data_IF_244197515597
#
_entry.id   IF_244197515597
#
_cell.length_a   1.000
_cell.length_b   1.000
_cell.length_c   1.000
_cell.angle_alpha   90.00
_cell.angle_beta   90.00
_cell.angle_gamma   90.00
#
_symmetry.space_group_name_H-M   'P 1'
#
loop_
_entity.id
_entity.type
_entity.pdbx_description
1 polymer ?
#
# COMPACT_ATOMS: atom_id res chain seq x y z
N UNK A 1 -35.68 -70.76 33.72
CA UNK A 1 -34.36 -69.69 34.09
C UNK A 1 -34.89 -68.01 34.30
N UNK A 2 -35.06 -67.20 34.95
CA UNK A 2 -34.62 -66.81 36.01
C UNK A 2 -34.00 -65.57 35.89
N UNK A 3 -34.27 -64.28 35.71
CA UNK A 3 -34.23 -63.46 36.68
C UNK A 3 -32.06 -62.98 36.56
N UNK A 4 -32.47 -62.19 36.10
CA UNK A 4 -31.53 -60.80 36.71
C UNK A 4 -31.61 -59.57 35.35
N UNK A 5 -32.17 -58.65 35.93
CA UNK A 5 -32.50 -57.32 35.62
C UNK A 5 -33.33 -56.29 36.81
N UNK A 6 -34.17 -56.66 37.38
CA UNK A 6 -34.64 -56.28 38.43
C UNK A 6 -34.00 -55.38 39.65
N UNK A 7 -32.59 -55.33 39.51
CA UNK A 7 -31.77 -54.61 41.11
C UNK A 7 -30.71 -53.62 40.13
N UNK A 8 -31.18 -53.20 38.76
CA UNK A 8 -29.74 -52.27 38.68
C UNK A 8 -30.29 -50.69 38.36
N UNK A 9 -31.81 -50.64 38.30
CA UNK A 9 -32.32 -48.99 38.40
C UNK A 9 -32.77 -48.69 39.81
N UNK A 10 -32.88 -49.40 40.75
CA UNK A 10 -33.41 -48.92 42.30
C UNK A 10 -32.31 -48.08 42.89
N UNK A 11 -31.00 -47.76 42.26
CA UNK A 11 -29.84 -47.15 43.11
C UNK A 11 -29.69 -45.75 42.63
N UNK A 12 -30.30 -44.86 41.69
CA UNK A 12 -29.65 -43.92 41.34
C UNK A 12 -31.03 -42.64 41.00
N UNK A 13 -32.24 -42.76 41.88
CA UNK A 13 -33.45 -41.90 41.87
C UNK A 13 -33.48 -41.51 43.79
N UNK A 14 -32.83 -42.19 44.23
CA UNK A 14 -32.68 -42.19 45.72
C UNK A 14 -31.70 -40.46 46.19
N UNK A 15 -31.57 -39.27 45.26
CA UNK A 15 -31.07 -38.31 45.91
C UNK A 15 -31.83 -37.21 45.43
N UNK A 16 -32.78 -37.12 45.75
CA UNK A 16 -33.88 -35.73 45.46
C UNK A 16 -35.22 -36.18 45.68
N UNK A 17 -35.50 -36.57 46.67
CA UNK A 17 -37.12 -36.28 47.45
C UNK A 17 -36.86 -36.74 48.57
N UNK A 18 -36.17 -35.99 49.68
CA UNK A 18 -36.11 -35.62 50.65
C UNK A 18 -37.70 -34.89 51.05
N UNK A 19 -38.62 -35.74 51.79
CA UNK A 19 -39.60 -35.08 52.22
C UNK A 19 -41.26 -35.66 52.33
N UNK A 20 -40.85 -36.99 52.24
CA UNK A 20 -42.49 -37.99 52.38
C UNK A 20 -41.66 -38.79 53.56
N UNK A 21 -42.60 -39.01 54.49
CA UNK A 21 -42.52 -39.90 56.19
C UNK A 21 -42.91 -41.26 55.66
N UNK A 22 -42.42 -41.81 56.06
CA UNK A 22 -42.70 -43.62 56.34
C UNK A 22 -44.22 -43.37 56.14
N UNK A 23 -44.74 -43.05 56.94
CA UNK A 23 -46.23 -43.11 56.81
C UNK A 23 -47.34 -43.12 55.40
N UNK A 24 -46.34 -42.94 54.52
CA UNK A 24 -46.98 -42.38 53.10
C UNK A 24 -46.81 -44.14 52.47
N UNK A 25 -45.87 -44.65 52.75
CA UNK A 25 -45.58 -45.96 52.15
C UNK A 25 -46.50 -47.24 53.11
N UNK A 26 -47.20 -46.85 53.96
CA UNK A 26 -47.72 -47.97 54.94
C UNK A 26 -49.56 -47.75 54.66
N UNK A 27 -49.66 -46.39 54.23
CA UNK A 27 -51.10 -46.26 53.60
C UNK A 27 -51.33 -46.86 52.43
N UNK A 28 -50.29 -47.04 51.37
CA UNK A 28 -50.47 -47.35 50.45
C UNK A 28 -50.44 -49.21 50.28
N UNK A 29 -50.11 -49.95 51.01
CA UNK A 29 -49.54 -51.41 51.00
C UNK A 29 -50.82 -51.70 51.99
N UNK A 30 -51.71 -50.90 52.56
CA UNK A 30 -53.22 -51.51 53.68
C UNK A 30 -54.71 -51.18 53.05
N UNK A 31 -54.22 -50.78 51.36
CA UNK A 31 -55.42 -50.33 50.68
C UNK A 31 -55.36 -51.16 49.19
N UNK A 32 -54.35 -52.54 48.78
CA UNK A 32 -54.65 -52.80 47.96
C UNK A 32 -55.52 -54.18 47.67
N UNK A 33 -55.86 -54.70 49.08
CA UNK A 33 -56.61 -55.54 49.04
C UNK A 33 -58.29 -55.45 49.30
N UNK A 34 -59.09 -54.38 48.75
CA UNK A 34 -60.23 -54.47 48.34
C UNK A 34 -60.47 -53.42 47.45
N UNK A 35 -60.95 -53.78 46.02
CA UNK A 35 -61.26 -53.74 45.01
C UNK A 35 -62.30 -52.86 44.95
N UNK A 36 -62.17 -51.57 44.47
CA UNK A 36 -63.31 -50.30 44.45
C UNK A 36 -63.11 -49.20 45.46
N UNK A 37 -62.28 -48.43 44.53
CA UNK A 37 -62.53 -47.24 44.98
C UNK A 37 -61.33 -46.61 43.89
N UNK A 38 -61.28 -46.10 42.78
CA UNK A 38 -61.46 -45.37 41.11
C UNK A 38 -62.36 -44.53 41.14
N UNK A 39 -62.25 -43.39 42.18
CA UNK A 39 -63.18 -42.53 42.36
C UNK A 39 -62.53 -41.00 43.10
N UNK A 40 -61.93 -39.98 42.43
CA UNK A 40 -62.82 -39.20 41.34
C UNK A 40 -61.66 -38.24 41.42
N UNK A 41 -61.12 -38.29 40.55
CA UNK A 41 -60.22 -36.79 39.75
C UNK A 41 -62.20 -37.09 38.61
N UNK A 42 -62.45 -35.89 38.76
CA UNK A 42 -63.77 -35.97 37.77
C UNK A 42 -63.22 -35.93 36.65
N UNK A 43 -63.46 -36.93 35.98
CA UNK A 43 -62.81 -37.31 34.53
C UNK A 43 -62.87 -35.91 33.32
N UNK A 44 -64.04 -34.73 33.48
CA UNK A 44 -63.91 -33.49 33.18
C UNK A 44 -62.94 -32.83 33.76
N UNK A 45 -61.70 -33.24 34.86
CA UNK A 45 -60.80 -32.52 34.85
C UNK A 45 -59.21 -32.95 34.90
N UNK A 46 -59.31 -34.48 33.84
CA UNK A 46 -58.26 -34.85 33.81
C UNK A 46 -58.36 -34.51 32.36
N UNK A 47 -59.27 -34.50 31.62
CA UNK A 47 -59.81 -34.38 30.66
C UNK A 47 -59.22 -32.99 29.98
N UNK A 48 -59.89 -31.88 31.18
CA UNK A 48 -58.97 -30.14 31.21
C UNK A 48 -57.67 -29.90 31.58
N UNK A 49 -56.83 -30.50 31.89
CA UNK A 49 -55.70 -31.45 32.38
C UNK A 49 -54.50 -31.40 31.18
N UNK A 50 -55.33 -32.40 30.59
CA UNK A 50 -55.14 -33.25 29.08
C UNK A 50 -54.80 -32.12 28.09
N UNK A 51 -56.04 -31.34 27.92
CA UNK A 51 -56.13 -30.48 27.16
C UNK A 51 -55.20 -28.87 27.24
N UNK A 52 -55.27 -28.66 28.55
CA UNK A 52 -53.83 -27.62 28.80
C UNK A 52 -52.77 -27.92 28.99
N UNK A 53 -52.55 -29.21 28.92
CA UNK A 53 -50.99 -30.02 28.14
C UNK A 53 -50.96 -29.15 27.35
N UNK A 54 -51.20 -30.03 26.47
CA UNK A 54 -51.48 -30.10 24.98
C UNK A 54 -51.59 -28.55 24.32
N UNK A 55 -52.64 -27.29 24.98
CA UNK A 55 -51.86 -26.23 24.52
C UNK A 55 -50.84 -25.80 24.68
N UNK A 56 -50.34 -25.93 26.21
CA UNK A 56 -48.84 -25.61 26.19
C UNK A 56 -47.59 -26.21 25.36
N UNK A 57 -47.88 -27.54 24.57
CA UNK A 57 -47.19 -27.96 24.24
C UNK A 57 -47.10 -27.50 22.66
N UNK A 58 -48.27 -27.01 22.18
CA UNK A 58 -48.17 -25.88 21.30
C UNK A 58 -48.06 -24.79 21.52
N UNK A 59 -47.76 -24.08 22.15
CA UNK A 59 -47.26 -22.76 22.58
C UNK A 59 -45.85 -22.97 22.93
N UNK A 60 -45.37 -24.18 23.46
CA UNK A 60 -43.50 -24.27 23.22
C UNK A 60 -43.46 -24.52 22.06
N UNK A 61 -43.71 -24.97 21.51
CA UNK A 61 -43.41 -25.40 19.75
C UNK A 61 -43.79 -24.07 18.72
N UNK A 62 -44.86 -23.48 19.19
CA UNK A 62 -44.75 -21.96 18.61
C UNK A 62 -42.96 -20.75 19.08
N UNK A 63 -43.03 -21.14 20.49
CA UNK A 63 -42.06 -20.46 20.76
C UNK A 63 -40.74 -20.79 20.22
N UNK A 64 -40.52 -22.18 19.96
CA UNK A 64 -39.18 -23.07 19.20
C UNK A 64 -39.30 -22.42 17.88
N UNK A 65 -40.45 -22.13 17.32
CA UNK A 65 -40.25 -21.51 15.50
C UNK A 65 -40.12 -20.36 15.81
N UNK A 66 -40.73 -19.54 16.23
CA UNK A 66 -40.10 -18.43 16.94
C UNK A 66 -38.77 -18.12 16.72
N UNK A 67 -38.00 -18.13 17.73
CA UNK A 67 -37.03 -18.45 18.48
C UNK A 67 -35.40 -18.76 17.14
N UNK A 68 -36.27 -20.00 16.17
CA UNK A 68 -35.69 -20.28 15.16
C UNK A 68 -35.61 -19.26 14.20
N UNK A 69 -36.36 -18.58 13.66
CA UNK A 69 -36.68 -17.38 12.77
C UNK A 69 -35.79 -16.13 13.63
N UNK A 70 -36.05 -16.03 14.81
CA UNK A 70 -34.67 -14.98 14.92
C UNK A 70 -33.43 -15.33 14.89
N UNK A 71 -33.11 -16.35 15.09
CA UNK A 71 -31.59 -17.05 15.01
C UNK A 71 -30.69 -16.99 13.63
N UNK A 72 -31.82 -17.52 12.96
CA UNK A 72 -31.54 -17.14 11.42
C UNK A 72 -31.92 -15.54 10.61
N UNK A 73 -32.89 -14.77 11.16
CA UNK A 73 -32.29 -13.18 11.34
C UNK A 73 -31.01 -12.70 11.79
N UNK A 74 -30.83 -13.06 13.14
CA UNK A 74 -29.18 -12.76 13.51
C UNK A 74 -28.34 -13.15 12.64
N UNK A 75 -28.42 -14.25 12.37
CA UNK A 75 -27.11 -14.40 11.08
C UNK A 75 -26.94 -14.01 9.67
N UNK A 76 -28.25 -13.55 8.92
CA UNK A 76 -28.41 -12.80 7.84
C UNK A 76 -27.91 -11.55 8.21
N UNK A 77 -28.59 -10.79 9.18
CA UNK A 77 -27.76 -9.52 9.64
C UNK A 77 -26.23 -9.39 9.80
N UNK A 78 -25.49 -10.36 10.40
CA UNK A 78 -24.24 -10.78 10.42
C UNK A 78 -23.44 -10.91 9.26
N UNK A 79 -24.10 -11.64 8.37
CA UNK A 79 -23.41 -11.77 7.14
C UNK A 79 -23.68 -10.24 6.30
N UNK A 80 -24.81 -9.53 6.67
CA UNK A 80 -25.30 -8.47 5.92
C UNK A 80 -24.28 -7.16 6.34
N UNK A 81 -24.28 -7.38 7.50
CA UNK A 81 -22.43 -6.56 8.10
C UNK A 81 -21.29 -6.91 7.51
N UNK A 82 -20.76 -7.87 7.54
CA UNK A 82 -19.88 -8.64 7.49
C UNK A 82 -19.93 -8.37 5.64
N UNK A 83 -20.72 -8.31 4.70
CA UNK A 83 -20.76 -7.81 3.50
C UNK A 83 -20.63 -6.47 3.16
N UNK A 84 -20.93 -5.59 4.25
CA UNK A 84 -20.47 -3.92 3.84
C UNK A 84 -19.51 -3.65 4.68
N UNK A 85 -19.03 -4.31 5.89
CA UNK A 85 -17.92 -4.16 6.09
C UNK A 85 -16.65 -4.49 4.42
N UNK A 86 -16.53 -5.61 3.85
CA UNK A 86 -15.48 -6.18 3.04
C UNK A 86 -15.99 -5.33 1.64
N UNK A 87 -17.16 -4.29 1.06
CA UNK A 87 -17.41 -3.88 0.19
C UNK A 87 -16.82 -2.13 0.77
N UNK A 88 -17.10 -1.51 2.13
CA UNK A 88 -15.99 -0.79 2.50
C UNK A 88 -14.94 -0.91 2.23
N UNK A 89 -14.40 -1.59 3.01
CA UNK A 89 -13.14 -1.72 2.81
C UNK A 89 -12.26 -1.83 1.30
N UNK A 90 -12.97 -2.50 0.24
CA UNK A 90 -12.62 -2.83 -1.08
C UNK A 90 -12.83 -1.01 -1.85
N UNK A 91 -13.58 -0.24 -1.31
CA UNK A 91 -14.11 0.99 -2.07
C UNK A 91 -12.91 1.60 -1.31
N UNK A 92 -12.30 1.55 0.08
CA UNK A 92 -11.26 2.21 0.34
C UNK A 92 -9.59 2.06 -0.32
N UNK A 93 -9.91 0.75 -0.62
CA UNK A 93 -8.52 -0.04 -1.23
C UNK A 93 -8.63 0.61 -3.06
N UNK A 94 -9.86 0.33 -3.46
CA UNK A 94 -9.59 1.20 -4.68
C UNK A 94 -9.44 2.57 -4.81
N UNK A 95 -9.67 3.70 -3.79
CA UNK A 95 -10.04 5.06 -3.24
C UNK A 95 -8.17 4.88 -3.29
N UNK A 96 -7.46 4.32 -2.58
CA UNK A 96 -6.28 4.73 -2.04
C UNK A 96 -5.09 4.01 -3.48
N UNK A 97 -5.53 2.67 -4.21
CA UNK A 97 -4.82 2.78 -5.71
C UNK A 97 -5.12 3.50 -6.58
N UNK A 98 -6.53 4.54 -6.69
CA UNK A 98 -6.31 5.87 -7.14
C UNK A 98 -5.33 6.58 -7.34
N UNK A 99 -5.28 7.12 -5.79
CA UNK A 99 -4.41 7.74 -5.24
C UNK A 99 -3.45 7.62 -5.19
N UNK A 100 -2.69 6.76 -5.55
CA UNK A 100 -1.05 5.78 -5.93
C UNK A 100 -0.54 5.96 -7.48
N UNK A 101 -1.94 6.72 -8.67
CA UNK A 101 -1.63 6.54 -9.43
C UNK A 101 -1.97 8.13 -9.65
N UNK A 102 -2.75 9.11 -9.24
CA UNK A 102 -3.08 10.17 -9.39
C UNK A 102 -3.44 10.80 -8.01
N UNK A 103 -2.59 10.91 -7.01
CA UNK A 103 -3.10 11.43 -5.72
C UNK A 103 -3.93 12.74 -5.56
N UNK A 104 -4.04 13.57 -6.71
CA UNK A 104 -5.34 14.45 -6.67
C UNK A 104 -6.76 14.01 -6.92
N UNK A 105 -6.70 13.53 -8.00
CA UNK A 105 -7.90 12.38 -8.12
C UNK A 105 -7.97 11.07 -7.18
N UNK A 106 -7.30 10.78 -6.16
CA UNK A 106 -7.28 9.61 -5.42
C UNK A 106 -8.04 10.48 -4.18
N UNK A 107 -7.43 11.60 -3.73
CA UNK A 107 -8.27 12.09 -2.36
C UNK A 107 -9.06 12.58 -2.34
N UNK A 108 -9.95 13.28 -3.94
CA UNK A 108 -11.04 13.59 -4.43
C UNK A 108 -11.91 12.70 -4.26
N UNK A 109 -11.83 10.72 -4.89
CA UNK A 109 -12.50 9.87 -4.73
C UNK A 109 -12.82 9.19 -3.37
N UNK A 110 -11.42 9.07 -2.60
CA UNK A 110 -11.98 9.73 -0.97
C UNK A 110 -13.18 10.15 0.17
N UNK A 111 -13.10 11.77 -0.73
CA UNK A 111 -13.85 12.61 -0.41
C UNK A 111 -15.12 12.54 -0.74
N UNK A 112 -15.36 11.88 -2.07
CA UNK A 112 -16.90 11.59 -2.92
C UNK A 112 -17.26 10.59 -1.89
N UNK A 113 -16.65 9.55 -1.81
CA UNK A 113 -16.86 8.21 -0.89
C UNK A 113 -17.29 8.32 0.54
N UNK A 114 -16.54 9.43 1.47
CA UNK A 114 -16.93 9.91 2.64
C UNK A 114 -16.09 9.26 3.24
N UNK A 115 -14.62 8.73 2.85
CA UNK A 115 -13.95 7.96 3.85
C UNK A 115 -13.05 9.37 4.35
N UNK A 116 -12.67 10.36 3.75
CA UNK A 116 -12.36 11.64 3.97
C UNK A 116 -13.34 12.92 3.86
N UNK A 117 -12.71 13.85 4.71
CA UNK A 117 -13.54 15.39 4.74
C UNK A 117 -12.43 15.95 3.99
N UNK A 118 -12.69 17.10 3.09
CA UNK A 118 -11.94 17.92 2.45
C UNK A 118 -11.24 18.92 3.44
N UNK A 119 -10.99 18.75 4.60
CA UNK A 119 -10.50 19.49 5.18
C UNK A 119 -8.65 19.15 5.92
N UNK A 120 -7.72 19.92 5.34
CA UNK A 120 -6.39 19.28 5.46
C UNK A 120 -5.58 18.92 6.75
N UNK A 121 -6.01 18.91 8.37
CA UNK A 121 -5.99 18.25 8.79
C UNK A 121 -6.13 16.53 9.03
N UNK A 122 -7.62 15.95 8.26
CA UNK A 122 -8.22 14.91 8.05
C UNK A 122 -7.36 14.19 7.04
N UNK A 123 -7.09 14.83 6.12
CA UNK A 123 -6.34 14.62 5.23
C UNK A 123 -4.47 14.12 5.37
N UNK A 124 -4.04 15.42 5.91
CA UNK A 124 -2.57 14.97 6.81
C UNK A 124 -2.62 14.10 7.18
N UNK A 125 -3.41 13.51 8.24
CA UNK A 125 -3.23 12.27 9.14
C UNK A 125 -3.50 10.87 8.33
N UNK A 126 -4.52 11.28 7.47
CA UNK A 126 -4.97 9.91 5.98
C UNK A 126 -3.44 9.53 5.63
N UNK A 127 -2.59 10.47 5.28
CA UNK A 127 -1.45 10.06 4.80
C UNK A 127 -0.64 10.20 5.66
N UNK A 128 -0.31 10.51 6.87
CA UNK A 128 0.35 9.73 7.70
C UNK A 128 0.40 8.27 8.32
N UNK A 129 -0.63 7.61 8.40
CA UNK A 129 -1.18 6.55 8.67
C UNK A 129 -0.80 5.59 7.51
N UNK A 130 -0.05 6.10 6.23
CA UNK A 130 0.47 4.88 5.38
C UNK A 130 -0.25 3.72 5.10
N UNK A 131 -1.82 3.80 5.23
CA UNK A 131 -2.94 2.71 4.60
C UNK A 131 -3.18 2.30 3.22
N UNK A 132 -2.06 1.67 2.61
CA UNK A 132 -2.06 1.68 1.15
C UNK A 132 -1.78 2.76 0.21
N UNK A 133 -0.93 3.63 0.76
CA UNK A 133 -0.91 4.50 -0.29
C UNK A 133 0.98 4.24 -0.01
N UNK A 134 1.20 4.40 -1.60
CA UNK A 134 2.47 5.31 -2.21
C UNK A 134 3.45 5.90 -1.50
N UNK A 135 4.51 5.92 -0.73
CA UNK A 135 5.33 7.03 -0.11
C UNK A 135 5.80 7.83 -1.61
N UNK A 136 5.94 7.86 -2.79
CA UNK A 136 5.84 8.42 -3.86
C UNK A 136 5.01 9.44 -3.91
N UNK A 137 3.71 8.70 -4.23
CA UNK A 137 2.25 9.39 -4.42
C UNK A 137 2.19 10.52 -2.98
N UNK A 138 2.50 10.06 -1.91
CA UNK A 138 2.29 10.86 -0.79
C UNK A 138 3.54 12.26 -1.02
N UNK A 139 4.89 12.30 -1.50
CA UNK A 139 5.58 13.14 -1.42
C UNK A 139 5.56 13.96 -3.05
N UNK A 140 4.91 13.41 -3.15
CA UNK A 140 4.50 14.06 -5.08
C UNK A 140 2.81 15.21 -4.19
N UNK A 141 2.22 14.53 -3.81
CA UNK A 141 0.86 15.62 -3.44
C UNK A 141 1.50 16.52 -2.29
N UNK A 142 1.76 16.31 -0.98
CA UNK A 142 2.60 17.07 -0.66
C UNK A 142 3.34 18.12 -1.17
N UNK A 143 3.79 18.13 -1.78
CA UNK A 143 4.66 18.92 -2.74
C UNK A 143 3.84 19.46 -3.82
N UNK A 144 2.90 19.56 -4.05
CA UNK A 144 2.04 20.45 -4.99
C UNK A 144 1.87 21.83 -4.65
N UNK A 145 1.67 23.35 -5.37
CA UNK A 145 1.46 24.25 -5.21
C UNK A 145 0.03 24.73 -4.94
N UNK A 146 -1.05 23.68 -4.74
CA UNK A 146 -2.30 23.87 -4.99
C UNK A 146 -2.46 24.93 -3.11
N UNK A 147 -3.40 25.30 -2.88
CA UNK A 147 -3.62 25.87 -1.73
C UNK A 147 -4.11 25.09 -0.54
N UNK A 148 -4.64 23.82 -1.15
CA UNK A 148 -5.39 22.93 -0.10
C UNK A 148 -3.41 22.02 0.05
N UNK A 149 -3.27 22.02 -0.91
CA UNK A 149 -1.48 20.74 -0.75
C UNK A 149 -0.76 21.55 0.41
N UNK A 150 -0.88 23.10 0.01
CA UNK A 150 0.54 23.67 0.72
C UNK A 150 -0.04 23.65 2.44
N UNK A 151 -1.90 23.82 2.36
CA UNK A 151 -1.88 23.61 3.77
C UNK A 151 -2.41 22.07 4.89
N UNK A 152 -2.38 21.08 3.78
CA UNK A 152 -2.09 19.87 3.78
C UNK A 152 -0.67 19.12 4.50
N UNK A 153 0.67 20.18 3.58
CA UNK A 153 2.00 19.77 3.92
C UNK A 153 2.35 20.29 5.19
N UNK A 154 1.64 21.70 5.74
CA UNK A 154 2.07 21.82 6.92
C UNK A 154 0.81 20.65 8.11
N UNK A 155 -0.24 20.76 7.90
CA UNK A 155 -0.65 19.51 8.75
C UNK A 155 -0.03 18.59 8.85
N UNK A 156 0.70 17.87 7.94
CA UNK A 156 1.47 16.99 8.00
C UNK A 156 2.39 16.67 8.88
N UNK A 157 3.43 18.19 8.43
CA UNK A 157 4.39 18.18 9.42
C UNK A 157 3.78 18.47 10.77
N UNK A 158 3.22 18.64 11.30
CA UNK A 158 2.35 19.05 12.51
C UNK A 158 2.46 17.68 13.20
N UNK A 159 1.91 16.85 12.46
CA UNK A 159 2.21 15.39 12.76
C UNK A 159 3.01 14.62 13.10
N UNK A 160 3.99 15.51 13.01
CA UNK A 160 5.34 15.00 13.71
C UNK A 160 5.95 15.33 14.95
N UNK A 161 6.35 15.13 15.75
CA UNK A 161 6.97 15.35 17.13
C UNK A 161 8.37 15.79 16.90
N UNK A 162 9.09 16.81 16.81
CA UNK A 162 10.32 17.35 16.79
C UNK A 162 10.31 17.62 18.61
N UNK A 163 10.25 17.40 19.15
CA UNK A 163 10.44 18.02 20.54
C UNK A 163 11.36 17.71 20.85
N UNK A 164 12.94 18.52 21.46
CA UNK A 164 14.02 17.85 21.77
C UNK A 164 14.69 16.49 21.42
N UNK A 165 14.29 17.02 19.56
CA UNK A 165 15.23 16.03 18.89
C UNK A 165 16.52 16.21 18.24
N UNK A 166 16.91 16.15 17.97
CA UNK A 166 18.31 16.50 17.60
C UNK A 166 18.21 16.39 15.72
N UNK A 167 18.59 17.27 14.93
CA UNK A 167 18.52 17.76 13.35
C UNK A 167 18.21 16.47 12.54
N UNK A 168 19.34 15.38 12.88
CA UNK A 168 19.15 14.46 11.91
C UNK A 168 18.07 13.13 12.56
N UNK A 169 17.95 13.42 13.50
CA UNK A 169 16.88 12.17 13.74
C UNK A 169 15.25 12.68 13.36
N UNK A 170 15.29 14.46 13.59
CA UNK A 170 13.95 14.87 13.42
C UNK A 170 13.74 14.39 11.59
N UNK A 171 14.96 14.75 10.92
CA UNK A 171 15.14 14.72 9.54
C UNK A 171 14.78 13.02 9.04
N UNK A 172 15.64 11.90 9.90
CA UNK A 172 15.01 10.33 9.85
C UNK A 172 13.55 10.48 9.71
N UNK A 173 12.89 10.89 10.90
CA UNK A 173 11.78 10.44 11.08
C UNK A 173 10.79 11.23 9.59
N UNK A 174 11.17 12.48 9.28
CA UNK A 174 10.54 13.06 8.13
C UNK A 174 10.69 12.58 7.43
N UNK A 175 11.81 12.35 6.53
CA UNK A 175 11.78 11.53 5.60
C UNK A 175 11.76 10.22 5.16
N UNK A 176 11.62 9.20 6.34
CA UNK A 176 10.87 8.30 6.19
C UNK A 176 9.01 8.00 6.24
N UNK A 177 8.33 8.85 5.54
CA UNK A 177 7.05 9.03 5.95
C UNK A 177 6.51 9.10 4.14
N UNK A 178 7.82 9.97 3.51
CA UNK A 178 7.21 10.00 2.46
C UNK A 178 8.52 9.92 1.40
N UNK A 179 8.75 9.73 -0.21
CA UNK A 179 9.82 9.74 -0.59
C UNK A 179 10.04 11.38 -1.39
N UNK A 180 10.97 12.24 -1.51
CA UNK A 180 11.49 13.28 -1.68
C UNK A 180 11.08 13.21 -3.39
N UNK A 181 10.30 14.06 -3.55
CA UNK A 181 10.13 14.50 -5.07
C UNK A 181 11.19 14.57 -6.04
N UNK A 182 11.38 14.92 -7.30
CA UNK A 182 12.19 15.36 -8.14
C UNK A 182 12.51 16.13 -8.63
N UNK A 183 11.29 17.30 -8.46
CA UNK A 183 11.38 18.06 -8.72
C UNK A 183 11.69 19.08 -7.89
N UNK A 184 12.53 20.69 -7.64
CA UNK A 184 13.88 21.07 -6.77
C UNK A 184 12.70 22.07 -5.91
N UNK A 185 11.71 22.34 -6.76
CA UNK A 185 10.48 23.59 -6.40
C UNK A 185 9.72 22.81 -5.42
N UNK A 186 10.01 21.44 -5.15
CA UNK A 186 8.93 20.65 -4.70
C UNK A 186 9.42 20.14 -3.15
N UNK A 187 10.41 19.69 -3.43
CA UNK A 187 11.82 19.66 -2.21
C UNK A 187 12.01 21.26 -1.36
N UNK A 188 12.13 21.95 -2.12
CA UNK A 188 12.16 23.18 -1.47
C UNK A 188 10.94 23.55 -0.63
N UNK A 189 9.67 23.41 -0.89
CA UNK A 189 8.67 23.53 -0.11
C UNK A 189 8.74 22.88 1.44
N UNK A 190 9.07 21.57 1.11
CA UNK A 190 9.08 20.95 1.72
C UNK A 190 10.04 20.69 2.64
N UNK A 191 11.10 20.76 2.60
CA UNK A 191 12.33 21.75 3.51
C UNK A 191 12.46 22.60 4.87
N UNK A 192 11.30 23.80 3.58
CA UNK A 192 11.11 24.82 4.58
C UNK A 192 9.88 24.94 5.34
N UNK A 193 8.75 24.04 5.06
CA UNK A 193 8.07 23.75 6.05
C UNK A 193 8.67 23.09 7.16
N UNK A 194 9.58 21.66 6.73
CA UNK A 194 10.79 21.02 8.01
C UNK A 194 10.82 22.11 9.07
N UNK A 195 11.93 22.96 8.36
CA UNK A 195 12.66 23.42 9.01
C UNK A 195 12.03 24.95 10.19
N UNK A 196 10.80 25.08 9.39
CA UNK A 196 10.46 25.71 10.34
C UNK A 196 9.45 25.45 11.50
N UNK A 197 9.30 23.83 11.75
CA UNK A 197 8.54 23.37 12.60
C UNK A 197 9.30 22.75 13.54
N UNK A 198 10.64 22.31 12.77
CA UNK A 198 11.67 21.91 13.38
C UNK A 198 12.05 23.39 14.27
N UNK A 199 12.22 24.74 14.27
CA UNK A 199 12.85 25.54 14.86
C UNK A 199 11.54 26.28 16.17
N UNK A 200 9.96 25.14 15.61
CA UNK A 200 9.44 26.08 16.22
C UNK A 200 9.47 24.73 17.17
N UNK A 201 9.80 23.86 17.40
CA UNK A 201 9.62 22.40 18.46
C UNK A 201 11.00 22.71 19.32
N UNK A 202 12.15 23.24 18.86
CA UNK A 202 13.53 23.12 19.31
C UNK A 202 13.65 24.82 18.83
N UNK A 203 13.07 25.75 19.58
CA UNK A 203 13.84 27.35 19.42
C UNK A 203 15.37 27.29 19.65
N UNK A 204 15.48 27.16 20.84
CA UNK A 204 17.04 27.41 21.19
C UNK A 204 18.63 26.40 20.38
N UNK A 205 17.87 26.60 19.43
CA UNK A 205 19.12 25.37 18.25
C UNK A 205 19.69 26.37 17.11
N UNK A 206 18.34 26.97 16.82
CA UNK A 206 18.60 27.68 15.11
C UNK A 206 18.09 29.13 15.19
N UNK A 207 18.73 30.34 15.47
CA UNK A 207 18.83 32.00 15.58
C UNK A 207 17.48 32.06 13.94
N UNK A 208 17.37 30.99 13.51
CA UNK A 208 16.37 31.33 11.94
C UNK A 208 16.17 30.40 11.75
N UNK A 209 15.36 30.23 10.71
CA UNK A 209 14.87 28.93 10.04
C UNK A 209 15.32 28.85 8.73
N UNK A 210 15.89 30.10 8.08
CA UNK A 210 16.63 29.72 6.85
C UNK A 210 18.34 29.00 7.75
N UNK A 211 18.87 29.25 8.98
CA UNK A 211 19.44 28.50 9.25
C UNK A 211 19.38 27.00 9.50
N UNK A 212 18.31 26.66 9.90
CA UNK A 212 17.83 25.09 9.78
C UNK A 212 18.09 24.28 8.47
N UNK A 213 16.81 25.43 7.76
CA UNK A 213 17.50 24.82 6.19
C UNK A 213 18.28 24.94 5.33
N UNK A 214 19.24 25.63 5.98
CA UNK A 214 20.29 25.28 5.13
C UNK A 214 21.19 24.21 5.65
N UNK A 215 21.35 23.86 7.18
CA UNK A 215 22.02 22.97 7.19
C UNK A 215 21.02 21.45 7.19
N UNK A 216 19.76 21.59 6.87
CA UNK A 216 19.44 20.35 6.34
C UNK A 216 19.35 19.93 5.21
N UNK A 217 19.61 20.80 4.40
CA UNK A 217 19.65 20.63 3.06
C UNK A 217 20.99 19.84 3.12
N UNK A 218 22.32 20.55 3.50
CA UNK A 218 23.45 19.97 3.68
C UNK A 218 23.59 18.78 4.40
N UNK A 219 23.03 18.19 5.23
CA UNK A 219 22.69 16.68 5.52
C UNK A 219 22.34 16.04 5.08
N UNK A 220 21.61 16.04 3.51
CA UNK A 220 20.69 15.55 2.62
C UNK A 220 21.81 14.96 1.91
N UNK A 221 22.56 16.05 1.53
CA UNK A 221 23.95 15.92 0.66
C UNK A 221 24.81 15.56 1.25
N UNK A 222 25.45 15.82 2.67
CA UNK A 222 26.13 14.79 2.86
C UNK A 222 25.97 13.32 3.18
N UNK A 223 24.94 12.92 3.70
CA UNK A 223 24.48 11.79 3.15
C UNK A 223 24.61 10.98 1.96
N UNK A 224 24.40 11.38 0.55
CA UNK A 224 24.75 11.34 -0.54
C UNK A 224 26.40 10.96 -0.76
N UNK A 225 26.76 12.19 0.16
CA UNK A 225 28.66 11.87 0.04
C UNK A 225 29.73 10.60 0.88
N UNK A 226 28.62 10.28 1.61
CA UNK A 226 29.46 9.39 2.60
C UNK A 226 28.70 8.67 2.61
N UNK A 227 28.25 7.95 1.91
CA UNK A 227 27.50 6.69 1.58
C UNK A 227 26.85 6.29 -0.22
N UNK A 228 27.39 6.97 -0.92
CA UNK A 228 27.05 6.53 -1.97
C UNK A 228 28.07 6.03 -2.38
N UNK A 229 28.65 4.64 -2.81
CA UNK A 229 30.07 3.99 -3.60
C UNK A 229 30.68 4.62 -4.34
N UNK A 230 30.00 5.01 -5.19
CA UNK A 230 30.85 6.05 -6.39
C UNK A 230 31.47 7.36 -5.88
N UNK A 231 30.96 8.06 -4.86
CA UNK A 231 31.88 9.19 -4.47
C UNK A 231 33.37 8.16 -3.67
N UNK A 232 34.02 8.37 -4.33
CA UNK A 232 35.68 8.47 -3.61
C UNK A 232 35.91 9.25 -2.74
N UNK A 233 36.13 10.64 -3.00
CA UNK A 233 36.41 11.36 -1.61
C UNK A 233 35.41 12.00 -0.69
N UNK A 234 35.08 10.97 0.52
CA UNK A 234 34.09 11.18 1.29
C UNK A 234 34.45 12.38 2.48
N UNK A 235 33.59 13.50 2.49
CA UNK A 235 33.78 13.84 3.36
C UNK A 235 34.26 14.05 4.89
N UNK A 236 35.35 14.77 5.45
CA UNK A 236 35.62 14.35 6.77
C UNK A 236 34.75 15.55 7.52
N UNK A 237 34.79 15.11 8.95
CA UNK A 237 34.64 16.56 9.53
C UNK A 237 35.03 17.97 9.92
N UNK A 238 36.49 18.14 9.66
CA UNK A 238 37.02 19.02 9.69
C UNK A 238 36.14 20.13 8.36
N UNK A 239 35.67 19.42 7.05
CA UNK A 239 35.56 19.75 5.81
C UNK A 239 34.16 19.98 5.87
N UNK A 240 33.28 19.00 6.65
CA UNK A 240 31.59 19.49 6.92
C UNK A 240 31.33 20.80 8.21
N UNK A 241 32.11 20.53 9.11
CA UNK A 241 32.97 21.55 10.17
C UNK A 241 32.89 23.37 9.59
N UNK A 242 33.71 23.33 8.71
CA UNK A 242 34.35 24.19 7.98
C UNK A 242 33.12 25.26 6.60
N UNK A 243 32.99 24.16 6.01
CA UNK A 243 31.67 24.54 5.30
C UNK A 243 30.28 25.14 5.92
N UNK A 244 30.05 25.36 7.15
CA UNK A 244 29.44 25.26 8.05
C UNK A 244 29.50 26.92 9.23
N UNK A 245 30.53 27.22 8.84
CA UNK A 245 30.93 28.42 9.55
C UNK A 245 30.10 29.67 8.96
N UNK A 246 29.96 29.93 9.84
CA UNK A 246 28.98 31.75 9.85
C UNK A 246 27.55 31.49 9.30
N UNK A 247 26.95 30.44 9.46
CA UNK A 247 25.66 29.82 8.53
C UNK A 247 24.48 30.38 9.61
N UNK A 248 24.88 30.56 11.32
CA UNK A 248 24.02 30.45 11.86
C UNK A 248 23.60 32.51 12.07
N UNK A 249 22.95 32.96 11.15
CA UNK A 249 22.75 34.38 11.22
C UNK A 249 24.16 35.08 11.21
N UNK A 250 25.21 34.90 10.63
CA UNK A 250 26.74 35.47 10.74
C UNK A 250 27.59 34.89 11.93
N UNK A 251 27.07 33.80 12.94
CA UNK A 251 27.63 33.56 13.77
C UNK A 251 27.94 31.44 13.08
N UNK A 252 28.48 31.06 14.34
CA UNK A 252 28.97 29.81 13.89
C UNK A 252 27.95 28.95 15.05
N UNK A 253 27.31 27.59 14.61
CA UNK A 253 26.65 26.58 15.62
C UNK A 253 28.13 25.85 15.93
N UNK A 254 27.46 25.27 17.29
CA UNK A 254 28.08 24.51 18.48
C UNK A 254 28.72 23.64 17.80
N UNK A 255 29.98 23.49 18.17
CA UNK A 255 30.78 22.28 17.24
C UNK A 255 30.45 21.08 17.43
N UNK A 256 30.02 21.02 19.07
CA UNK A 256 29.54 19.84 19.60
C UNK A 256 27.93 19.11 18.90
N UNK A 257 27.68 20.25 18.01
CA UNK A 257 26.07 19.62 17.38
C UNK A 257 26.40 19.31 15.80
N UNK A 258 27.20 19.85 15.57
CA UNK A 258 28.02 19.78 14.00
C UNK A 258 28.94 18.20 14.05
N UNK A 259 29.79 17.70 15.37
CA UNK A 259 30.07 16.83 15.24
C UNK A 259 28.86 16.07 15.71
N UNK A 260 28.00 16.07 16.52
CA UNK A 260 26.97 14.86 16.30
C UNK A 260 26.17 14.40 14.96
N UNK A 261 25.95 15.32 14.40
CA UNK A 261 25.08 15.42 13.38
C UNK A 261 25.68 14.65 12.19
N UNK A 262 27.57 15.33 12.22
CA UNK A 262 27.88 14.23 11.09
C UNK A 262 28.25 12.88 11.47
N UNK A 263 28.80 12.68 12.77
CA UNK A 263 28.72 11.01 13.26
C UNK A 263 27.51 10.41 13.40
N UNK A 264 26.53 11.05 13.23
CA UNK A 264 25.06 9.98 13.53
C UNK A 264 25.02 10.12 12.00
N UNK A 265 24.94 11.16 11.23
CA UNK A 265 25.13 10.54 9.95
C UNK A 265 25.64 9.41 9.33
N UNK A 266 27.05 9.63 9.93
CA UNK A 266 28.25 8.45 9.11
C UNK A 266 27.89 7.11 9.83
N UNK A 267 27.46 7.19 10.66
CA UNK A 267 26.68 5.75 11.36
C UNK A 267 25.70 5.08 10.67
N UNK A 268 25.00 5.80 10.40
CA UNK A 268 23.64 5.68 9.96
C UNK A 268 23.28 6.02 8.51
N UNK A 269 22.82 5.51 7.53
CA UNK A 269 22.22 6.62 6.42
C UNK A 269 20.92 6.87 6.82
N UNK A 270 20.67 7.88 6.09
CA UNK A 270 19.22 8.24 5.95
C UNK A 270 18.34 6.87 5.16
N UNK A 271 17.64 6.09 6.12
CA UNK A 271 16.58 5.55 5.30
C UNK A 271 16.12 5.81 4.44
N UNK A 272 16.05 6.14 2.92
CA UNK A 272 15.03 6.32 2.18
C UNK A 272 14.22 5.05 2.16
N UNK A 273 12.89 5.33 2.05
CA UNK A 273 12.04 4.00 1.88
C UNK A 273 12.37 3.72 0.39
N UNK A 274 12.67 2.41 0.37
CA UNK A 274 13.43 1.65 -0.62
C UNK A 274 11.93 1.26 -1.61
N UNK A 275 12.48 0.68 -3.11
CA UNK A 275 11.10 -0.01 -3.85
C UNK A 275 10.98 -0.90 -3.16
N UNK A 276 10.53 -1.61 -1.98
CA UNK A 276 10.82 -2.59 -1.48
C UNK A 276 9.01 -2.91 -0.66
N UNK A 277 7.95 -2.15 -1.67
CA UNK A 277 7.05 -2.21 -1.13
C UNK A 277 6.28 -3.59 -2.03
N UNK A 278 6.26 -4.69 -1.76
CA UNK A 278 5.97 -5.86 -2.49
C UNK A 278 4.99 -5.56 -3.75
N UNK A 279 4.44 -4.59 -3.67
CA UNK A 279 3.50 -3.91 -4.74
C UNK A 279 4.01 -3.56 -5.52
N UNK A 280 5.21 -2.89 -5.88
CA UNK A 280 6.01 -2.22 -7.05
C UNK A 280 6.77 -3.06 -7.87
N UNK A 281 6.55 -4.74 -7.46
CA UNK A 281 7.04 -5.31 -8.64
C UNK A 281 6.14 -5.88 -9.75
N UNK A 282 4.62 -5.34 -9.67
CA UNK A 282 3.74 -4.95 -10.28
C UNK A 282 4.01 -3.41 -11.00
N UNK A 283 5.43 -2.36 -10.65
CA UNK A 283 5.51 -0.93 -11.19
C UNK A 283 7.06 -0.80 -11.69
N UNK A 284 7.40 -1.79 -12.28
CA UNK A 284 8.81 -1.97 -13.35
C UNK A 284 8.64 -1.06 -14.40
N UNK A 285 7.26 -0.25 -14.34
CA UNK A 285 6.71 0.20 -15.48
C UNK A 285 5.88 1.74 -15.40
N UNK A 286 6.30 2.35 -14.09
CA UNK A 286 5.25 3.69 -14.02
C UNK A 286 6.23 4.62 -14.83
N UNK A 287 6.17 5.52 -15.19
CA UNK A 287 6.64 6.77 -15.96
C UNK A 287 7.19 6.14 -17.23
N UNK A 288 6.51 5.37 -18.17
CA UNK A 288 7.39 5.20 -19.02
C UNK A 288 7.79 6.32 -20.30
N UNK A 289 8.85 6.26 -21.21
CA UNK A 289 9.12 6.80 -22.15
C UNK A 289 8.43 7.13 -22.79
N UNK A 290 7.45 6.12 -23.47
CA UNK A 290 6.43 5.87 -24.39
C UNK A 290 5.77 4.50 -24.05
N UNK A 291 4.56 4.27 -24.60
CA UNK A 291 3.87 2.85 -24.10
C UNK A 291 2.39 3.02 -24.76
N UNK A 292 1.83 1.80 -25.48
CA UNK A 292 0.98 1.86 -26.03
C UNK A 292 0.83 0.58 -27.05
N UNK A 293 -0.06 0.07 -27.55
CA UNK A 293 -0.12 -0.76 -28.35
C UNK A 293 0.26 -1.25 -29.94
N UNK A 294 1.24 -2.49 -30.05
CA UNK A 294 1.66 -2.11 -31.37
C UNK A 294 1.14 -4.17 -31.71
N UNK A 295 1.29 -3.92 -32.97
CA UNK A 295 1.63 -5.49 -33.76
C UNK A 295 2.88 -5.59 -33.64
N UNK A 296 3.48 -6.92 -33.38
CA UNK A 296 5.35 -7.54 -33.66
C UNK A 296 5.08 -8.80 -34.48
N UNK A 297 6.26 -9.09 -34.92
CA UNK A 297 6.29 -10.05 -35.81
C UNK A 297 7.07 -11.17 -34.87
N UNK A 298 6.32 -12.64 -34.89
CA UNK A 298 7.07 -13.78 -34.27
C UNK A 298 8.71 -13.53 -34.85
N UNK A 299 9.87 -14.21 -34.26
CA UNK A 299 11.14 -14.78 -34.72
C UNK A 299 10.80 -16.18 -35.65
N UNK A 300 10.86 -17.08 -35.11
CA UNK A 300 11.12 -18.41 -35.57
C UNK A 300 9.55 -18.90 -36.20
N UNK A 301 8.52 -18.68 -35.82
CA UNK A 301 7.51 -18.56 -36.48
C UNK A 301 6.89 -17.20 -37.04
N UNK A 302 7.05 -16.90 -38.09
CA UNK A 302 6.38 -14.94 -38.40
C UNK A 302 4.94 -14.94 -38.25
N UNK A 303 4.07 -15.30 -37.26
CA UNK A 303 2.82 -14.88 -36.79
C UNK A 303 2.99 -13.24 -35.99
N UNK A 304 1.68 -12.63 -36.69
CA UNK A 304 1.84 -10.90 -35.83
C UNK A 304 1.04 -11.51 -34.93
N UNK A 305 1.16 -10.72 -33.77
CA UNK A 305 0.50 -10.68 -32.03
C UNK A 305 0.16 -9.36 -31.78
N UNK A 306 -0.62 -8.91 -31.31
CA UNK A 306 -1.10 -7.88 -30.95
C UNK A 306 -0.44 -7.46 -28.96
N UNK A 307 -0.13 -6.74 -28.95
CA UNK A 307 0.77 -6.52 -27.23
C UNK A 307 0.91 -5.29 -26.97
N UNK A 308 0.61 -4.93 -25.72
CA UNK A 308 0.87 -3.22 -25.20
C UNK A 308 2.44 -3.39 -25.06
N UNK A 309 2.54 -2.55 -25.47
CA UNK A 309 4.19 -2.01 -25.39
C UNK A 309 4.85 -1.15 -24.11
N UNK A 310 5.25 -1.53 -23.51
CA UNK A 310 6.08 0.31 -22.38
C UNK A 310 7.80 0.00 -23.00
N UNK A 311 7.77 1.74 -22.89
CA UNK A 311 9.32 1.78 -23.34
C UNK A 311 9.82 2.55 -21.95
N UNK A 312 10.60 2.36 -21.09
CA UNK A 312 11.46 2.55 -20.01
C UNK A 312 12.78 2.21 -19.91
N UNK A 313 13.45 2.91 -19.14
CA UNK A 313 14.78 2.60 -18.59
C UNK A 313 15.92 1.94 -19.88
N UNK A 314 16.06 2.56 -20.84
CA UNK A 314 16.18 1.59 -21.83
C UNK A 314 16.12 0.58 -22.50
N UNK A 315 14.72 0.17 -22.03
CA UNK A 315 14.27 -1.57 -22.33
C UNK A 315 13.28 -1.21 -23.03
N UNK A 316 12.46 -2.16 -23.93
CA UNK A 316 11.37 -2.17 -24.64
C UNK A 316 10.78 -3.89 -24.10
N UNK A 317 9.62 -3.06 -23.20
CA UNK A 317 8.65 -4.66 -22.48
C UNK A 317 7.50 -4.50 -22.93
N UNK A 318 6.77 -6.02 -23.56
CA UNK A 318 5.60 -6.22 -24.27
C UNK A 318 4.62 -7.22 -22.83
N UNK A 319 3.38 -7.08 -23.31
CA UNK A 319 2.73 -7.78 -22.15
C UNK A 319 1.53 -8.27 -23.35
N UNK A 320 0.63 -9.03 -22.78
CA UNK A 320 -0.53 -9.76 -23.48
C UNK A 320 -1.77 -8.72 -23.62
N UNK A 321 -1.68 -8.33 -22.15
CA UNK A 321 -3.00 -7.37 -21.78
C UNK A 321 -2.07 -5.77 -20.85
N UNK A 322 -2.98 -5.25 -20.88
CA UNK A 322 -2.70 -3.56 -19.97
C UNK A 322 -2.81 -3.94 -18.72
N UNK A 323 -3.01 -4.86 -17.72
CA UNK A 323 -2.99 -5.51 -16.14
C UNK A 323 -2.02 -6.22 -16.20
N UNK A 324 -2.00 -6.76 -17.12
CA UNK A 324 -0.65 -8.22 -16.61
C UNK A 324 0.26 -7.36 -15.59
N UNK A 325 0.98 -8.35 -14.85
CA UNK A 325 2.26 -8.29 -13.71
C UNK A 325 3.56 -8.58 -14.30
N UNK A 326 3.34 -9.38 -15.61
CA UNK A 326 5.01 -9.42 -16.00
C UNK A 326 5.11 -9.35 -17.63
N UNK A 327 6.12 -9.25 -18.10
CA UNK A 327 6.44 -8.81 -19.41
C UNK A 327 6.42 -10.31 -20.15
N UNK A 328 5.79 -10.02 -21.09
CA UNK A 328 6.03 -11.39 -21.80
C UNK A 328 7.28 -11.94 -22.56
N UNK A 329 7.77 -10.10 -22.43
CA UNK A 329 9.52 -10.03 -22.64
C UNK A 329 9.81 -9.08 -22.97
N UNK A 330 11.14 -8.96 -22.75
CA UNK A 330 12.12 -8.25 -22.49
C UNK A 330 13.02 -7.83 -23.58
N UNK A 331 13.31 -6.50 -24.47
CA UNK A 331 14.46 -6.06 -25.20
C UNK A 331 15.57 -5.10 -24.81
N UNK A 332 16.50 -5.07 -24.59
CA UNK A 332 17.27 -4.31 -24.21
C UNK A 332 17.41 -3.54 -25.53
N UNK A 333 17.69 -2.27 -25.52
CA UNK A 333 17.82 -1.50 -26.34
C UNK A 333 18.89 -1.17 -26.91
N UNK A 334 20.53 -1.65 -25.30
CA UNK A 334 21.63 -1.04 -26.07
C UNK A 334 22.03 -1.94 -27.74
N UNK A 335 22.61 -1.32 -28.10
CA UNK A 335 23.52 -1.11 -29.43
C UNK A 335 22.48 -1.26 -30.13
N UNK A 336 21.11 -1.15 -30.50
CA UNK A 336 19.99 -1.12 -31.31
C UNK A 336 19.86 0.01 -32.32
N UNK A 337 19.51 -0.08 -33.50
CA UNK A 337 19.08 0.70 -34.57
C UNK A 337 17.33 0.43 -34.97
N UNK A 338 16.93 2.16 -34.72
CA UNK A 338 15.29 2.07 -34.90
C UNK A 338 15.46 2.52 -36.53
N UNK A 339 14.93 1.48 -37.32
CA UNK A 339 14.73 2.06 -38.76
C UNK A 339 13.68 1.46 -39.77
N UNK A 340 12.66 1.96 -40.66
CA UNK A 340 11.60 2.34 -41.13
C UNK A 340 11.57 0.84 -41.89
N UNK A 341 10.54 0.12 -41.62
CA UNK A 341 10.79 -1.03 -42.73
C UNK A 341 9.31 -1.34 -43.25
N UNK A 342 9.32 -1.83 -44.34
CA UNK A 342 7.69 -2.19 -45.22
C UNK A 342 7.77 -4.22 -45.02
N UNK A 343 6.06 -3.95 -44.91
CA UNK A 343 5.57 -5.16 -45.23
C UNK A 343 4.34 -5.58 -45.62
N UNK A 344 4.71 -6.76 -46.57
CA UNK A 344 3.43 -6.46 -47.68
C UNK A 344 2.23 -6.84 -46.73
N UNK A 345 1.70 -7.31 -46.03
CA UNK A 345 0.61 -7.42 -45.22
C UNK A 345 0.26 -6.31 -43.88
N UNK A 346 0.90 -5.55 -43.39
CA UNK A 346 1.23 -4.61 -41.84
C UNK A 346 1.62 -3.20 -42.41
N UNK A 347 0.89 -2.27 -42.29
CA UNK A 347 1.30 -0.74 -42.77
C UNK A 347 2.38 -0.30 -41.49
N UNK A 348 2.77 0.73 -41.70
CA UNK A 348 3.29 1.41 -40.37
C UNK A 348 4.26 0.83 -39.88
N UNK A 349 5.25 0.00 -40.41
CA UNK A 349 6.20 -0.68 -40.14
C UNK A 349 7.67 0.06 -39.84
N UNK A 350 7.98 -0.61 -38.68
CA UNK A 350 9.43 -0.36 -38.19
C UNK A 350 10.22 -1.26 -37.53
N UNK A 351 11.68 -2.00 -37.85
CA UNK A 351 12.37 -2.73 -37.10
C UNK A 351 13.28 -1.88 -36.16
N UNK A 352 13.51 -2.79 -35.01
CA UNK A 352 14.98 -2.89 -34.48
C UNK A 352 15.62 -3.92 -34.68
N UNK A 353 16.93 -3.21 -35.13
CA UNK A 353 18.02 -4.44 -35.52
C UNK A 353 18.99 -3.51 -34.64
N UNK A 354 20.31 -5.16 -34.52
CA UNK A 354 21.24 -5.20 -34.14
C UNK A 354 21.96 -5.34 -35.39
N UNK A 355 23.73 -4.58 -35.07
CA UNK A 355 24.79 -4.35 -36.04
C UNK A 355 25.43 -5.86 -36.06
N UNK A 356 24.78 -6.73 -36.48
CA UNK A 356 25.43 -8.15 -37.18
C UNK A 356 25.85 -8.93 -35.92
N UNK A 357 24.68 -9.00 -35.21
CA UNK A 357 24.31 -10.22 -33.74
C UNK A 357 22.75 -10.39 -34.01
N UNK A 358 22.49 -11.15 -32.79
CA UNK A 358 21.32 -11.51 -32.27
C UNK A 358 21.30 -10.93 -31.32
N UNK A 359 19.71 -10.09 -31.12
CA UNK A 359 19.48 -9.50 -30.04
C UNK A 359 19.31 -10.01 -28.58
N UNK A 360 19.65 -9.67 -27.52
CA UNK A 360 19.93 -10.35 -26.43
C UNK A 360 18.71 -9.76 -25.59
N UNK A 361 17.55 -10.64 -26.14
CA UNK A 361 15.89 -10.50 -25.76
C UNK A 361 16.02 -11.95 -24.95
N UNK A 362 15.08 -11.26 -23.60
CA UNK A 362 14.12 -12.72 -23.47
C UNK A 362 12.42 -12.60 -23.16
N UNK A 363 12.15 -14.08 -23.12
CA UNK A 363 10.51 -14.09 -23.73
C UNK A 363 9.97 -15.31 -22.59
N UNK A 364 9.04 -15.30 -22.34
CA UNK A 364 8.20 -16.16 -20.86
C UNK A 364 7.62 -16.96 -22.15
N UNK A 365 7.49 -18.46 -21.88
CA UNK A 365 6.91 -19.52 -22.58
C UNK A 365 5.81 -19.72 -21.93
N UNK A 366 4.95 -20.96 -22.40
CA UNK A 366 3.35 -20.75 -22.35
C UNK A 366 2.99 -21.47 -20.86
N UNK A 367 4.36 -21.73 -20.30
CA UNK A 367 4.81 -22.74 -19.20
C UNK A 367 5.14 -22.07 -18.45
N UNK A 368 5.38 -20.56 -18.53
CA UNK A 368 5.59 -19.94 -17.91
C UNK A 368 7.31 -19.32 -17.36
N UNK A 369 8.05 -20.31 -17.91
CA UNK A 369 9.94 -20.12 -17.88
C UNK A 369 10.22 -19.38 -18.70
N UNK A 370 11.38 -18.27 -18.37
CA UNK A 370 11.96 -17.78 -19.30
C UNK A 370 12.91 -18.25 -20.13
N UNK A 371 12.73 -17.64 -21.40
CA UNK A 371 13.93 -18.43 -22.26
C UNK A 371 14.10 -17.06 -23.58
N UNK A 372 15.87 -16.85 -23.34
CA UNK A 372 16.53 -16.16 -24.39
C UNK A 372 15.36 -16.21 -25.98
N UNK A 373 15.33 -15.04 -26.25
CA UNK A 373 14.82 -14.76 -27.62
C UNK A 373 16.51 -14.86 -28.64
N UNK A 374 15.69 -15.62 -30.06
CA UNK A 374 16.41 -15.89 -31.12
C UNK A 374 15.76 -15.05 -32.35
N UNK A 375 15.78 -13.92 -32.05
CA UNK A 375 15.60 -12.56 -32.86
C UNK A 375 16.87 -11.97 -33.59
N UNK A 376 17.12 -11.43 -34.78
CA UNK A 376 17.94 -10.87 -35.74
C UNK A 376 17.46 -9.40 -35.70
N UNK A 377 15.94 -9.20 -35.63
CA UNK A 377 15.50 -7.97 -35.56
C UNK A 377 14.17 -8.26 -35.15
N UNK A 378 13.59 -7.11 -34.87
CA UNK A 378 11.91 -6.93 -34.53
C UNK A 378 11.79 -6.10 -34.84
N UNK A 379 10.48 -6.70 -35.65
CA UNK A 379 9.41 -6.38 -36.94
C UNK A 379 8.38 -5.83 -35.86
N UNK A 380 8.13 -4.03 -35.84
CA UNK A 380 6.89 -3.86 -35.45
C UNK A 380 5.73 -3.02 -36.27
N UNK A 381 4.70 -2.84 -36.04
CA UNK A 381 3.67 -2.07 -36.78
C UNK A 381 2.89 -1.42 -35.61
N UNK A 382 3.00 0.10 -35.92
CA UNK A 382 1.56 0.82 -35.57
C UNK A 382 0.76 1.22 -36.44
N UNK A 383 -1.00 1.71 -35.28
CA UNK A 383 -1.99 1.77 -35.79
C UNK A 383 -2.30 2.68 -37.03
N UNK A 384 -1.33 4.12 -36.91
CA UNK A 384 -1.59 5.03 -37.72
C UNK A 384 0.04 5.73 -38.14
N UNK A 385 0.57 6.06 -38.89
CA UNK A 385 2.13 6.87 -39.77
C UNK A 385 2.42 7.98 -38.54
N UNK A 386 1.46 8.77 -37.69
CA UNK A 386 1.69 9.30 -36.64
C UNK A 386 2.43 8.53 -35.42
N UNK A 387 1.44 7.48 -35.19
CA UNK A 387 2.09 6.51 -33.66
C UNK A 387 3.26 6.04 -34.13
N UNK A 388 3.74 5.66 -35.30
CA UNK A 388 4.90 4.47 -35.85
C UNK A 388 6.24 6.23 -35.47
N UNK A 389 5.99 7.34 -35.80
CA UNK A 389 6.68 8.12 -35.90
C UNK A 389 7.36 8.51 -34.62
N UNK A 390 6.14 8.88 -33.68
CA UNK A 390 6.03 8.56 -32.37
C UNK A 390 6.58 8.04 -31.51
N UNK A 391 6.58 6.35 -31.82
CA UNK A 391 7.29 5.42 -31.32
C UNK A 391 9.28 5.20 -31.25
N UNK A 392 8.79 5.42 -33.05
CA UNK A 392 10.38 5.62 -33.36
C UNK A 392 11.23 6.80 -32.74
N UNK A 393 10.50 8.24 -32.34
CA UNK A 393 11.68 9.05 -31.69
C UNK A 393 11.66 8.86 -30.47
N UNK A 394 11.22 8.31 -29.90
CA UNK A 394 10.98 8.07 -28.18
C UNK A 394 12.02 6.37 -28.06
N UNK A 395 12.03 5.60 -28.79
CA UNK A 395 13.16 4.92 -28.95
C UNK A 395 14.58 5.24 -29.33
N UNK A 396 14.72 5.77 -30.54
CA UNK A 396 15.59 6.85 -30.99
C UNK A 396 16.55 7.82 -29.60
N UNK A 397 15.68 8.58 -29.11
CA UNK A 397 15.95 9.02 -27.53
C UNK A 397 16.28 8.60 -26.44
N UNK A 398 16.00 7.60 -26.16
CA UNK A 398 16.14 6.46 -25.24
C UNK A 398 17.56 5.96 -24.94
N UNK A 399 17.61 5.71 -26.80
CA UNK A 399 19.07 4.58 -27.19
C UNK A 399 20.20 6.47 -26.66
N UNK A 400 20.15 7.42 -26.82
CA UNK A 400 21.41 8.63 -26.72
C UNK A 400 21.11 9.35 -25.73
N UNK A 401 20.57 8.84 -24.39
CA UNK A 401 20.42 9.63 -22.78
C UNK A 401 22.19 9.45 -22.07
N UNK A 402 21.95 10.54 -21.34
CA UNK A 402 23.24 10.53 -20.47
C UNK A 402 22.80 11.25 -19.25
N UNK A 403 23.02 10.29 -18.08
CA UNK A 403 22.75 10.78 -16.65
C UNK A 403 23.41 11.68 -16.04
N UNK A 404 24.59 12.62 -16.33
CA UNK A 404 25.77 13.09 -15.91
C UNK A 404 25.39 14.72 -15.88
N UNK A 405 24.19 15.06 -16.26
CA UNK A 405 24.57 16.96 -16.74
C UNK A 405 23.43 17.22 -15.86
N UNK A 406 22.69 17.39 -15.21
CA UNK A 406 21.72 17.04 -14.32
C UNK A 406 22.24 17.47 -12.64
N UNK A 407 23.36 17.08 -12.54
CA UNK A 407 24.15 17.02 -11.04
C UNK A 407 24.67 18.67 -11.10
N UNK A 408 25.28 18.58 -12.74
CA UNK A 408 26.38 19.70 -12.47
C UNK A 408 25.44 21.54 -12.34
N UNK A 409 24.29 21.09 -12.71
CA UNK A 409 23.27 22.12 -12.51
C UNK A 409 22.67 22.55 -10.92
N UNK A 410 22.61 21.55 -10.20
CA UNK A 410 22.44 21.54 -8.77
C UNK A 410 23.49 22.51 -7.88
N UNK A 411 24.66 22.22 -8.09
CA UNK A 411 25.76 22.88 -7.81
C UNK A 411 26.29 24.53 -8.10
N UNK A 412 25.80 24.73 -9.16
CA UNK A 412 25.71 26.09 -9.83
C UNK A 412 24.48 27.12 -9.07
N UNK A 413 23.73 26.57 -8.68
CA UNK A 413 22.45 27.25 -7.59
C UNK A 413 23.25 27.38 -6.52
N UNK A 414 23.66 26.69 -5.57
CA UNK A 414 24.51 26.64 -4.34
C UNK A 414 25.95 27.74 -4.02
N UNK A 415 26.18 27.62 -5.71
CA UNK A 415 27.35 28.77 -6.02
C UNK A 415 26.77 30.05 -5.84
N UNK A 416 25.51 30.59 -6.48
CA UNK A 416 25.02 31.86 -6.65
C UNK A 416 24.30 32.65 -5.21
N UNK A 417 24.03 31.64 -4.60
CA UNK A 417 23.61 32.30 -2.93
C UNK A 417 25.11 32.55 -2.38
N UNK A 418 25.50 32.06 -2.17
CA UNK A 418 27.16 32.23 -1.89
C UNK A 418 27.96 33.79 -2.42
N UNK A 419 27.15 34.14 -3.24
CA UNK A 419 27.54 35.32 -4.08
C UNK A 419 26.76 36.58 -3.48
N UNK A 420 25.53 36.06 -2.97
CA UNK A 420 24.14 37.25 -2.96
C UNK A 420 24.56 37.91 -1.03
N UNK A 421 25.38 36.97 -0.57
CA UNK A 421 25.74 37.50 0.88
C UNK A 421 26.71 37.95 1.06
#
# INVERSE_FOLDING_TARGET
>A
MGSTDKERCVVQTQKSCRGETERDVQFIMENCDRGTYISKVPVPKIQNAQASREELLESIKNLQNEITEIVADIDDFERLEQTRKIQKENELYRASRKFNMDPEKGIQLLVEKKFLEKDPQQIARFLFQEIGLSKAAIGDYLGQMDPLNIKVLQAFVDCHDFTKLGLVEALRQFLARFRLPGEAQKIDRMMETFSANYCKCNPEIFKSTDSCYIVSFSLIILNTALHNPSVKDKPDLQQFTSVHKGIHAGGDLPTELLIEMYESLKKEAFQIPEEEDAWERTQAFHKPQHEGWLLKLGGRVKTWKKRWFILKDNCLYYFECTTDKEPLGIIPLENLSVIIAEDPKKPHCFDLHARGQTIKACKTHGDGRMVQGKHQSYRLSAQSQEERECWMQSLKSSISWDPFYDIVSIQKRITAIKKSH
#
